data_IF_831597671198
#
_entry.id   IF_831597671198
#
_cell.length_a   1.000
_cell.length_b   1.000
_cell.length_c   1.000
_cell.angle_alpha   90.00
_cell.angle_beta   90.00
_cell.angle_gamma   90.00
#
_symmetry.space_group_name_H-M   'P 1'
#
loop_
_entity.id
_entity.type
_entity.pdbx_description
1 polymer ?
#
# COMPACT_ATOMS: atom_id res chain seq x y z
N UNK A 1 -22.92 12.86 19.01
CA UNK A 1 -22.08 12.79 17.72
C UNK A 1 -21.00 12.65 17.87
N UNK A 2 -20.14 12.51 16.84
CA UNK A 2 -18.75 12.33 16.39
C UNK A 2 -17.69 13.35 16.04
N UNK A 3 -17.11 14.17 16.82
CA UNK A 3 -16.34 15.36 17.08
C UNK A 3 -15.26 14.97 16.20
N UNK A 4 -15.17 14.88 15.05
CA UNK A 4 -14.28 14.70 14.07
C UNK A 4 -13.44 15.67 14.28
N UNK A 5 -12.82 16.72 14.70
CA UNK A 5 -12.08 17.71 15.19
C UNK A 5 -11.57 17.52 16.21
N UNK A 6 -12.03 16.97 17.72
CA UNK A 6 -11.67 16.01 18.58
C UNK A 6 -11.01 15.12 18.82
N UNK A 7 -11.49 14.65 17.62
CA UNK A 7 -10.51 12.94 17.30
C UNK A 7 -8.94 13.27 16.54
N UNK A 8 -8.98 14.30 15.58
CA UNK A 8 -7.97 14.29 15.36
C UNK A 8 -6.99 15.26 15.70
N UNK A 9 -7.35 15.96 16.36
CA UNK A 9 -6.61 17.03 17.83
C UNK A 9 -5.91 15.73 18.88
N UNK A 10 -6.66 15.17 19.32
CA UNK A 10 -5.99 13.87 20.09
C UNK A 10 -5.60 12.93 19.54
N UNK A 11 -5.57 12.23 18.59
CA UNK A 11 -4.83 12.01 17.57
C UNK A 11 -3.57 12.16 17.19
N UNK A 12 -3.42 13.59 17.17
CA UNK A 12 -1.96 14.14 16.72
C UNK A 12 -1.67 14.34 17.81
N UNK A 13 -2.11 14.69 18.94
CA UNK A 13 -1.42 15.29 20.27
C UNK A 13 -0.68 13.50 20.72
N UNK A 14 -0.61 12.58 20.62
CA UNK A 14 -0.49 11.21 21.00
C UNK A 14 0.39 10.82 19.92
N UNK A 15 0.03 10.99 19.21
CA UNK A 15 1.05 10.58 18.18
C UNK A 15 2.09 11.14 17.93
N UNK A 16 2.21 12.22 18.14
CA UNK A 16 3.36 12.99 18.14
C UNK A 16 3.71 13.04 19.34
N UNK A 17 3.45 12.87 21.08
CA UNK A 17 3.89 12.13 21.94
C UNK A 17 5.11 10.70 21.82
N UNK A 18 3.79 9.71 20.96
CA UNK A 18 4.63 8.21 20.73
C UNK A 18 5.79 8.43 20.21
N UNK A 19 5.61 9.63 19.04
CA UNK A 19 6.84 9.59 17.89
C UNK A 19 7.66 10.42 18.84
N UNK A 20 8.27 11.35 19.32
CA UNK A 20 9.38 11.62 20.64
C UNK A 20 9.54 10.98 21.44
N UNK A 21 8.77 10.27 22.23
CA UNK A 21 9.30 9.04 23.05
C UNK A 21 9.83 8.17 22.61
N UNK A 22 9.20 7.18 21.39
CA UNK A 22 9.67 5.93 20.68
C UNK A 22 11.11 6.46 20.08
N UNK A 23 11.48 7.87 19.19
CA UNK A 23 12.88 8.58 19.32
C UNK A 23 13.64 8.23 20.58
N UNK A 24 13.15 9.16 21.55
CA UNK A 24 14.16 9.33 22.62
C UNK A 24 14.56 7.67 22.79
N UNK A 25 13.65 6.74 23.41
CA UNK A 25 13.84 4.90 23.72
C UNK A 25 14.41 4.73 22.60
N UNK A 26 14.40 5.23 21.66
CA UNK A 26 16.05 4.86 20.52
C UNK A 26 17.14 4.98 20.76
N UNK A 27 17.78 5.55 21.84
CA UNK A 27 18.93 5.92 22.33
C UNK A 27 19.37 4.98 23.33
N UNK A 28 18.46 4.31 23.99
CA UNK A 28 18.71 3.32 25.03
C UNK A 28 18.21 1.79 24.48
N UNK A 29 17.30 1.70 23.96
CA UNK A 29 16.88 0.66 22.72
C UNK A 29 16.62 0.82 21.32
N UNK A 30 17.68 0.76 20.74
CA UNK A 30 17.95 1.21 18.99
C UNK A 30 16.54 0.82 18.58
N UNK A 31 16.07 1.53 17.51
CA UNK A 31 15.34 1.64 16.35
C UNK A 31 15.57 0.63 15.36
N UNK A 32 14.83 -0.79 15.78
CA UNK A 32 15.03 -2.03 15.05
C UNK A 32 14.04 -2.07 14.47
N UNK A 33 13.63 -2.26 12.85
CA UNK A 33 12.61 -2.63 12.10
C UNK A 33 12.73 -4.15 12.03
N UNK A 34 13.40 -5.07 11.82
CA UNK A 34 13.77 -6.40 11.46
C UNK A 34 12.94 -6.80 13.02
N UNK A 35 13.56 -6.23 14.76
CA UNK A 35 13.47 -7.12 15.83
C UNK A 35 11.78 -6.90 16.25
N UNK A 36 11.16 -5.66 15.74
CA UNK A 36 10.17 -4.98 16.10
C UNK A 36 9.98 -4.23 17.36
N UNK A 37 11.35 -4.03 17.89
CA UNK A 37 11.62 -3.06 19.25
C UNK A 37 10.51 -2.03 19.67
N UNK A 38 10.77 -1.82 21.09
CA UNK A 38 9.25 -0.95 21.37
C UNK A 38 10.08 0.57 20.90
N UNK A 39 10.91 0.88 20.78
CA UNK A 39 11.21 2.21 20.38
C UNK A 39 10.97 1.73 18.50
N UNK A 40 10.78 1.42 17.54
CA UNK A 40 10.40 0.93 16.69
C UNK A 40 8.47 1.11 16.62
N UNK A 41 8.03 -0.02 17.50
CA UNK A 41 6.65 0.43 17.48
C UNK A 41 6.58 2.05 18.05
N UNK A 42 6.47 2.06 19.39
CA UNK A 42 6.08 3.31 19.24
C UNK A 42 6.44 4.51 18.15
N UNK A 43 7.86 4.66 17.56
CA UNK A 43 8.21 5.82 17.12
C UNK A 43 7.34 5.44 15.58
N UNK A 44 7.00 4.71 15.22
CA UNK A 44 6.34 4.13 13.79
C UNK A 44 4.44 4.17 14.02
N UNK A 45 4.28 3.84 15.43
CA UNK A 45 2.49 4.47 15.68
C UNK A 45 2.73 5.70 15.95
N UNK A 46 3.37 6.23 16.70
CA UNK A 46 3.11 7.87 16.48
C UNK A 46 3.33 8.40 15.04
N UNK A 47 4.11 8.28 14.19
CA UNK A 47 3.75 8.16 12.84
C UNK A 47 2.82 8.04 12.08
N UNK A 48 2.07 6.99 12.50
CA UNK A 48 0.82 6.71 11.59
C UNK A 48 -0.78 7.20 12.41
N UNK A 49 -0.54 8.05 13.57
CA UNK A 49 -1.46 8.53 14.63
C UNK A 49 -1.71 9.36 14.05
N UNK A 50 -0.25 10.34 13.83
CA UNK A 50 -0.05 11.72 12.54
C UNK A 50 -0.72 11.73 11.67
N UNK A 51 -0.24 10.64 10.45
CA UNK A 51 -1.21 10.75 9.57
C UNK A 51 -2.61 10.23 9.39
N UNK A 52 -2.87 9.21 10.03
CA UNK A 52 -4.33 9.42 10.14
C UNK A 52 -5.10 10.42 10.93
N UNK A 53 -4.79 11.06 11.76
CA UNK A 53 -4.75 12.57 11.93
C UNK A 53 -4.77 13.44 10.87
N UNK A 54 -3.98 13.91 10.10
CA UNK A 54 -3.93 14.78 8.67
C UNK A 54 -5.14 13.66 7.99
N UNK A 55 -5.21 12.85 7.40
CA UNK A 55 -6.21 11.90 6.71
C UNK A 55 -7.79 12.64 7.27
N UNK A 56 -8.51 12.00 8.23
CA UNK A 56 -9.35 12.62 9.17
C UNK A 56 -9.07 14.21 8.70
N UNK A 57 -8.46 15.01 8.86
CA UNK A 57 -8.60 16.51 8.81
C UNK A 57 -8.99 16.83 7.35
N UNK A 58 -8.19 16.08 6.17
CA UNK A 58 -8.67 15.98 4.69
C UNK A 58 -9.90 15.68 4.49
N UNK A 59 -10.16 14.63 4.94
CA UNK A 59 -11.78 13.78 4.26
C UNK A 59 -12.60 14.09 4.99
N UNK A 60 -12.47 14.25 6.09
CA UNK A 60 -13.62 14.34 7.23
C UNK A 60 -14.46 15.73 7.61
N UNK A 61 -13.18 16.68 7.57
CA UNK A 61 -13.66 17.88 8.28
C UNK A 61 -13.50 19.41 7.32
N UNK A 62 -12.46 19.01 5.83
CA UNK A 62 -12.00 19.74 5.17
C UNK A 62 -12.82 19.00 3.72
N UNK A 63 -13.53 17.90 3.60
CA UNK A 63 -14.39 17.07 2.73
C UNK A 63 -13.60 17.14 1.40
N UNK A 64 -11.99 16.88 1.60
CA UNK A 64 -11.34 17.01 0.12
C UNK A 64 -11.60 15.33 -0.05
N UNK A 65 -12.76 14.93 -1.03
CA UNK A 65 -12.83 13.60 -1.01
C UNK A 65 -12.49 13.01 -2.67
N UNK A 66 -12.64 13.58 -3.22
CA UNK A 66 -12.34 13.84 -4.63
C UNK A 66 -10.63 12.97 -4.91
N UNK A 67 -9.87 13.46 -4.39
CA UNK A 67 -8.92 12.43 -5.17
C UNK A 67 -8.63 11.25 -4.19
N UNK A 68 -9.07 11.27 -2.88
CA UNK A 68 -9.29 9.53 -2.06
C UNK A 68 -9.94 8.53 -2.84
N UNK A 69 -11.03 8.51 -3.22
CA UNK A 69 -11.49 7.42 -4.10
C UNK A 69 -10.87 6.63 -4.72
N UNK A 70 -9.77 6.75 -5.44
CA UNK A 70 -8.79 5.83 -5.94
C UNK A 70 -8.09 5.03 -5.08
N UNK A 71 -8.15 5.41 -3.51
CA UNK A 71 -7.50 5.13 -2.25
C UNK A 71 -8.76 4.01 -1.63
N UNK A 72 -10.13 4.79 -1.91
CA UNK A 72 -11.15 4.02 -1.48
C UNK A 72 -11.72 2.64 -2.26
N UNK A 73 -11.54 2.67 -4.21
CA UNK A 73 -11.38 1.55 -4.30
C UNK A 73 -10.55 0.45 -3.72
N UNK A 74 -9.46 0.90 -3.72
CA UNK A 74 -8.29 0.00 -3.11
C UNK A 74 -8.50 -0.77 -1.91
N UNK A 75 -9.49 0.26 -0.82
CA UNK A 75 -9.87 -0.03 0.82
C UNK A 75 -11.37 -1.06 0.31
N UNK A 76 -12.02 -1.20 -0.23
CA UNK A 76 -13.29 -1.64 -0.15
C UNK A 76 -12.79 -3.36 -0.16
N UNK A 77 -12.40 -3.42 -1.00
CA UNK A 77 -12.36 -5.24 -1.07
C UNK A 77 -10.53 -5.41 -0.61
N UNK A 78 -10.07 -5.05 0.23
CA UNK A 78 -8.50 -4.91 0.56
C UNK A 78 -8.21 -6.36 0.71
N UNK A 79 -8.98 -7.06 1.83
CA UNK A 79 -8.40 -8.42 2.18
C UNK A 79 -8.20 -9.17 1.00
N UNK A 80 -9.81 -9.35 -0.20
CA UNK A 80 -9.57 -9.93 -1.61
C UNK A 80 -8.17 -9.61 -2.48
N UNK A 81 -7.83 -8.41 -2.48
CA UNK A 81 -6.81 -7.50 -2.98
C UNK A 81 -5.70 -8.65 -2.56
N UNK A 82 -5.42 -8.67 -1.35
CA UNK A 82 -4.28 -9.29 -0.71
C UNK A 82 -4.08 -10.93 -1.00
N UNK A 83 -5.38 -11.21 -0.57
CA UNK A 83 -5.57 -13.02 -1.50
C UNK A 83 -5.03 -13.19 -3.11
N UNK A 84 -6.00 -11.66 -3.84
CA UNK A 84 -5.57 -12.21 -5.18
C UNK A 84 -4.65 -12.01 -6.04
N UNK A 85 -3.75 -10.85 -4.90
CA UNK A 85 -1.85 -10.60 -5.72
C UNK A 85 -1.41 -11.77 -5.12
N UNK A 86 -1.29 -11.98 -3.74
CA UNK A 86 -0.49 -13.60 -3.63
C UNK A 86 -0.64 -14.70 -4.67
N UNK A 87 -2.00 -14.90 -4.63
CA UNK A 87 -2.56 -15.81 -5.96
C UNK A 87 -1.93 -16.00 -7.54
N UNK A 88 -2.00 -14.26 -7.76
CA UNK A 88 -1.07 -14.04 -8.91
C UNK A 88 0.00 -13.97 -9.17
N UNK A 89 0.85 -13.73 -8.15
CA UNK A 89 2.18 -13.53 -8.07
C UNK A 89 2.71 -15.25 -8.28
N UNK A 90 2.29 -16.00 -7.35
CA UNK A 90 2.29 -17.73 -7.25
C UNK A 90 2.71 -17.95 -9.08
N UNK A 91 1.62 -18.04 -9.32
CA UNK A 91 0.61 -18.12 -10.85
C UNK A 91 1.56 -17.91 -11.57
N UNK A 92 1.98 -16.57 -11.97
CA UNK A 92 2.92 -15.88 -12.76
C UNK A 92 4.14 -16.32 -13.17
N UNK A 93 4.70 -16.51 -11.44
CA UNK A 93 6.22 -17.95 -11.18
C UNK A 93 5.86 -18.43 -11.90
N UNK A 94 4.89 -19.62 -11.67
CA UNK A 94 4.81 -21.00 -11.76
C UNK A 94 4.68 -21.03 -13.81
N UNK A 95 4.20 -20.38 -14.22
CA UNK A 95 4.30 -20.64 -15.63
C UNK A 95 5.74 -20.12 -15.89
N UNK A 96 6.32 -21.78 -16.49
CA UNK A 96 7.44 -21.00 -17.56
C UNK A 96 7.54 -20.78 -18.64
N UNK A 97 8.09 -19.81 -19.46
CA UNK A 97 8.20 -19.68 -21.03
C UNK A 97 9.47 -19.83 -20.93
N UNK A 98 9.88 -19.71 -22.50
CA UNK A 98 10.80 -19.46 -23.13
C UNK A 98 10.96 -18.75 -24.18
N UNK A 99 12.53 -17.63 -23.63
CA UNK A 99 12.91 -17.16 -24.09
C UNK A 99 14.17 -16.95 -24.04
N UNK A 100 14.24 -17.04 -25.86
CA UNK A 100 16.04 -17.24 -26.40
C UNK A 100 16.87 -18.22 -26.02
N UNK A 101 15.94 -19.18 -25.80
CA UNK A 101 16.24 -20.87 -25.43
C UNK A 101 16.54 -20.97 -23.62
N UNK A 102 16.21 -19.77 -23.17
CA UNK A 102 16.53 -20.09 -21.59
C UNK A 102 14.91 -20.39 -21.19
N UNK A 103 14.35 -21.30 -20.06
CA UNK A 103 13.06 -21.14 -19.51
C UNK A 103 13.62 -20.18 -18.69
N UNK A 104 12.49 -19.24 -18.52
CA UNK A 104 11.81 -18.07 -17.49
C UNK A 104 10.88 -18.07 -17.17
N UNK A 105 10.35 -17.53 -15.96
CA UNK A 105 9.18 -17.31 -15.77
C UNK A 105 8.27 -16.80 -16.54
N UNK A 106 6.84 -16.76 -16.61
CA UNK A 106 5.95 -15.89 -17.32
C UNK A 106 6.18 -14.54 -16.78
N UNK A 107 6.52 -13.89 -15.67
CA UNK A 107 6.78 -12.70 -15.47
C UNK A 107 7.94 -12.18 -15.88
N UNK A 108 8.86 -12.69 -15.40
CA UNK A 108 10.31 -12.36 -16.91
C UNK A 108 10.29 -12.01 -17.93
N UNK A 109 9.75 -12.86 -18.66
CA UNK A 109 9.17 -12.73 -20.20
C UNK A 109 8.25 -11.74 -20.03
N UNK A 110 6.94 -11.29 -19.62
CA UNK A 110 6.25 -10.23 -19.66
C UNK A 110 7.28 -8.97 -19.61
N UNK A 111 8.32 -9.17 -18.42
CA UNK A 111 8.96 -8.01 -18.67
C UNK A 111 9.53 -7.45 -19.47
N UNK A 112 10.58 -8.52 -19.84
CA UNK A 112 11.54 -8.32 -21.11
C UNK A 112 11.24 -8.20 -22.13
N UNK A 113 10.04 -9.13 -22.47
CA UNK A 113 9.51 -9.02 -23.97
C UNK A 113 8.63 -7.65 -24.37
N UNK A 114 8.35 -7.00 -23.10
CA UNK A 114 7.00 -5.98 -23.77
C UNK A 114 7.30 -4.74 -22.97
N UNK A 115 8.06 -4.67 -21.26
CA UNK A 115 8.36 -3.68 -20.77
C UNK A 115 9.81 -2.46 -21.34
N UNK A 116 10.87 -3.85 -21.05
CA UNK A 116 12.00 -3.31 -21.30
C UNK A 116 12.49 -3.29 -22.94
N UNK A 117 11.36 -3.26 -23.70
CA UNK A 117 11.53 -2.71 -25.16
C UNK A 117 11.23 -1.58 -25.42
N UNK A 118 9.93 -1.37 -24.91
CA UNK A 118 9.36 0.35 -24.86
C UNK A 118 9.62 1.19 -24.17
N UNK A 119 10.54 0.86 -23.48
CA UNK A 119 11.17 1.92 -22.24
C UNK A 119 12.35 1.56 -21.51
N UNK A 120 13.23 0.93 -22.40
CA UNK A 120 14.29 0.47 -21.04
C UNK A 120 14.26 -0.29 -19.72
N UNK A 121 15.29 -0.78 -19.39
CA UNK A 121 15.52 -1.52 -17.68
C UNK A 121 14.63 -0.55 -16.68
N UNK A 122 15.08 0.75 -16.50
CA UNK A 122 14.66 1.26 -15.07
C UNK A 122 12.98 2.11 -15.55
N UNK A 123 12.77 2.44 -16.86
CA UNK A 123 11.47 2.93 -16.85
C UNK A 123 10.45 1.82 -16.89
N UNK A 124 11.02 0.62 -17.58
CA UNK A 124 10.40 -0.49 -17.86
C UNK A 124 9.82 -1.05 -16.71
N UNK A 125 10.81 -1.27 -15.78
CA UNK A 125 10.47 -1.82 -14.27
C UNK A 125 9.42 -0.72 -13.22
N UNK A 126 9.49 0.49 -14.02
CA UNK A 126 8.41 1.63 -13.33
C UNK A 126 7.13 1.16 -14.12
N UNK A 127 6.92 0.97 -14.89
CA UNK A 127 5.54 1.04 -16.26
C UNK A 127 5.25 -0.14 -15.62
N UNK A 128 6.12 -1.48 -15.24
CA UNK A 128 5.56 -3.09 -15.37
C UNK A 128 4.70 -2.83 -14.01
N UNK A 129 5.46 -2.39 -12.75
CA UNK A 129 4.67 -1.91 -11.72
C UNK A 129 3.30 -1.77 -11.56
N UNK A 130 3.53 -0.16 -12.32
CA UNK A 130 2.48 0.88 -12.10
C UNK A 130 1.06 0.00 -13.45
N UNK A 131 1.46 -1.07 -14.12
CA UNK A 131 0.68 -1.83 -14.75
C UNK A 131 -0.17 -2.94 -14.10
N UNK A 132 0.91 -3.57 -12.95
CA UNK A 132 0.37 -4.38 -12.25
C UNK A 132 -1.01 -3.87 -11.42
N UNK A 133 -0.11 -2.23 -10.47
CA UNK A 133 -0.98 -1.43 -9.56
C UNK A 133 -2.80 -1.47 -10.53
N UNK A 134 -2.72 -1.19 -11.27
CA UNK A 134 -3.28 -0.52 -12.53
C UNK A 134 -4.52 -1.78 -13.26
N UNK A 135 -3.81 -2.85 -13.31
CA UNK A 135 -4.78 -4.16 -13.35
C UNK A 135 -6.00 -4.71 -12.07
N UNK A 136 -4.77 -5.11 -10.78
CA UNK A 136 -5.29 -5.15 -9.75
C UNK A 136 -6.37 -3.64 -9.44
N UNK A 137 -6.45 -2.62 -9.75
CA UNK A 137 -6.86 -1.43 -9.53
C UNK A 137 -8.05 -1.64 -10.46
N UNK A 138 -8.10 -1.61 -11.51
CA UNK A 138 -9.52 -1.57 -12.46
C UNK A 138 -10.49 -2.63 -12.24
N UNK A 139 -9.79 -4.24 -11.77
CA UNK A 139 -10.56 -5.25 -10.85
C UNK A 139 -11.04 -4.55 -10.30
N UNK A 140 -10.69 -4.09 -9.26
CA UNK A 140 -11.47 -3.38 -7.78
C UNK A 140 -12.43 -2.56 -8.17
N UNK A 141 -12.20 -1.71 -9.37
CA UNK A 141 -13.22 -0.38 -9.57
C UNK A 141 -14.31 -1.20 -10.08
N UNK A 142 -13.79 -2.29 -10.88
CA UNK A 142 -15.08 -2.84 -11.56
C UNK A 142 -16.34 -3.30 -10.50
N UNK A 143 -15.25 -3.75 -9.51
CA UNK A 143 -16.41 -4.25 -7.94
C UNK A 143 -16.98 -2.97 -7.18
N UNK A 144 -16.53 -2.35 -7.13
CA UNK A 144 -16.60 -0.62 -6.59
C UNK A 144 -18.13 -0.54 -7.36
N UNK A 145 -17.75 -0.20 -8.75
CA UNK A 145 -18.73 0.17 -9.71
C UNK A 145 -20.41 -0.98 -9.12
N UNK A 146 -20.60 -1.97 -8.95
CA UNK A 146 -20.87 -3.07 -9.36
C UNK A 146 -21.31 -3.00 -7.38
N UNK A 147 -20.81 -2.30 -6.62
CA UNK A 147 -20.89 -2.01 -5.02
C UNK A 147 -20.93 -3.64 -4.79
N UNK A 148 -19.87 -4.20 -5.14
CA UNK A 148 -19.42 -5.97 -4.43
C UNK A 148 -18.75 -5.75 -3.61
N UNK A 149 -19.04 -6.18 -2.10
CA UNK A 149 -17.95 -6.71 -1.11
C UNK A 149 -17.64 -7.77 -0.68
N UNK A 150 -16.65 -8.45 -1.10
CA UNK A 150 -15.85 -9.89 -0.87
C UNK A 150 -15.33 -9.51 0.51
N UNK A 151 -16.67 -10.31 1.03
CA UNK A 151 -16.10 -10.55 2.59
C UNK A 151 -15.63 -12.14 2.46
N UNK A 152 -14.33 -12.59 3.24
CA UNK A 152 -13.63 -13.48 3.15
C UNK A 152 -13.72 -13.87 4.78
#
# INVERSE_FOLDING_TARGET
>A
TKNYTDCAKRMAIFGLGLMIVGWLWGFIFPINKALWTSSYVLFTGGIAALVLAGLTYLIDIKHWKKPFWVFEVFGTNSIFLFVASGFWTKTILAIKMDLDGKSVSAYTYLYQSIFVPFAGDLNGSILFALAHVLGFWLMLYWLYRKKIQIKL
#
